data_IF_583755783638
#
_entry.id   IF_583755783638
#
_cell.length_a   1.000
_cell.length_b   1.000
_cell.length_c   1.000
_cell.angle_alpha   90.00
_cell.angle_beta   90.00
_cell.angle_gamma   90.00
#
_symmetry.space_group_name_H-M   'P 1'
#
loop_
_entity.id
_entity.type
_entity.pdbx_description
1 polymer ?
#
# COMPACT_ATOMS: atom_id res chain seq x y z
N UNK A 1 3.20 1.53 12.54
CA UNK A 1 3.14 0.86 12.08
C UNK A 1 3.00 -0.47 10.67
N UNK A 2 3.24 -1.40 10.92
CA UNK A 2 3.23 -2.01 9.53
C UNK A 2 1.59 -2.23 8.43
N UNK A 3 1.99 -2.18 7.11
CA UNK A 3 1.04 -2.24 6.09
C UNK A 3 1.80 -2.97 4.35
N UNK A 4 0.10 -3.35 3.97
CA UNK A 4 0.58 -3.22 2.55
C UNK A 4 -0.38 -2.74 1.98
N UNK A 5 0.32 -2.00 0.94
CA UNK A 5 -0.39 -0.90 -0.05
C UNK A 5 -0.28 -1.50 -1.13
N UNK A 6 -1.84 -1.28 -2.25
CA UNK A 6 -1.72 -1.61 -3.39
C UNK A 6 -2.33 -0.06 -3.78
N UNK A 7 -1.47 -0.18 -5.01
CA UNK A 7 -0.95 1.15 -5.47
C UNK A 7 -1.30 1.33 -7.39
N UNK A 8 -1.81 2.18 -7.74
CA UNK A 8 -1.67 2.22 -9.30
C UNK A 8 -0.42 2.35 -9.91
N UNK A 9 0.41 1.64 -10.80
CA UNK A 9 1.56 1.82 -11.43
C UNK A 9 1.97 3.05 -11.66
N UNK A 10 0.67 3.63 -12.23
CA UNK A 10 0.99 4.74 -12.71
C UNK A 10 0.53 6.33 -11.70
N UNK A 11 1.77 6.68 -10.76
CA UNK A 11 1.55 7.40 -9.67
C UNK A 11 0.43 8.59 -10.18
N UNK A 12 0.65 9.29 -10.65
CA UNK A 12 -0.44 10.63 -11.59
C UNK A 12 -1.47 10.60 -11.01
N UNK A 13 -2.39 9.16 -11.44
CA UNK A 13 -3.78 8.71 -11.63
C UNK A 13 -4.31 8.65 -11.13
N UNK A 14 -5.63 9.58 -10.11
CA UNK A 14 -6.18 9.91 -9.46
C UNK A 14 -7.60 8.83 -9.82
N UNK A 15 -7.58 7.44 -9.06
CA UNK A 15 -8.81 6.87 -9.74
C UNK A 15 -9.75 7.29 -8.98
N UNK A 16 -11.26 7.65 -9.04
CA UNK A 16 -12.63 7.42 -7.72
C UNK A 16 -12.30 6.48 -6.75
N UNK A 17 -12.63 6.17 -5.75
CA UNK A 17 -12.81 5.20 -5.23
C UNK A 17 -13.92 4.49 -5.15
N UNK A 18 -15.16 5.71 -5.32
CA UNK A 18 -16.62 4.75 -5.37
C UNK A 18 -16.66 3.41 -6.29
N UNK A 19 -16.50 3.15 -7.34
CA UNK A 19 -16.25 1.85 -8.22
C UNK A 19 -15.36 0.89 -7.95
N UNK A 20 -13.95 1.21 -7.15
CA UNK A 20 -13.41 0.52 -6.76
C UNK A 20 -13.63 -0.12 -5.40
N UNK A 21 -14.69 0.34 -4.63
CA UNK A 21 -15.29 -0.17 -3.23
C UNK A 21 -16.33 -0.93 -4.00
N UNK A 22 -17.29 -0.46 -4.78
CA UNK A 22 -18.66 -1.09 -5.21
C UNK A 22 -18.02 -2.63 -5.48
N UNK A 23 -17.12 -2.70 -6.63
CA UNK A 23 -16.29 -3.92 -6.98
C UNK A 23 -15.56 -4.67 -5.63
N UNK A 24 -14.76 -4.27 -4.73
CA UNK A 24 -14.21 -5.43 -3.41
C UNK A 24 -15.63 -5.44 -2.58
N UNK A 25 -16.50 -4.81 -2.26
CA UNK A 25 -18.08 -5.15 -2.02
C UNK A 25 -18.83 -6.59 -2.46
N UNK A 26 -18.58 -6.22 -4.29
CA UNK A 26 -19.16 -7.36 -4.87
C UNK A 26 -18.52 -8.13 -4.84
N UNK A 27 -17.58 -8.23 -4.69
CA UNK A 27 -16.60 -9.87 -4.63
C UNK A 27 -16.47 -10.28 -3.21
N UNK A 28 -17.19 -9.39 -2.02
CA UNK A 28 -16.87 -9.45 -1.06
C UNK A 28 -15.35 -9.69 -0.07
N UNK A 29 -14.84 -8.99 -0.93
CA UNK A 29 -13.32 -8.64 -0.44
C UNK A 29 -13.17 -7.72 1.01
N UNK A 30 -14.16 -6.88 1.21
CA UNK A 30 -14.71 -6.19 2.22
C UNK A 30 -16.00 -6.48 2.25
N UNK A 31 -16.38 -5.97 3.41
CA UNK A 31 -17.56 -5.63 3.83
C UNK A 31 -18.51 -4.50 4.83
N UNK A 32 -18.20 -4.26 5.90
CA UNK A 32 -18.81 -2.85 6.75
C UNK A 32 -17.69 -1.88 6.88
N UNK A 33 -18.12 -0.42 6.77
CA UNK A 33 -17.33 0.02 7.23
C UNK A 33 -17.32 0.45 8.57
N UNK A 34 -15.86 0.43 8.90
CA UNK A 34 -15.24 0.61 10.43
C UNK A 34 -15.56 2.17 11.08
N UNK A 35 -15.64 2.52 12.29
CA UNK A 35 -15.84 3.60 12.93
C UNK A 35 -14.90 4.71 12.26
N UNK A 36 -14.84 6.12 12.93
CA UNK A 36 -13.98 7.07 12.16
C UNK A 36 -12.27 7.13 12.83
N UNK A 37 -12.85 5.95 13.89
CA UNK A 37 -11.26 6.49 15.01
C UNK A 37 -9.84 4.94 13.72
N UNK A 38 -10.51 4.40 12.76
CA UNK A 38 -9.53 3.67 11.87
C UNK A 38 -9.18 4.17 10.66
N UNK A 39 -9.62 5.57 10.46
CA UNK A 39 -10.00 6.04 9.27
C UNK A 39 -11.23 6.53 8.44
N UNK A 40 -11.42 7.79 7.46
CA UNK A 40 -13.05 7.69 6.99
C UNK A 40 -13.34 6.53 6.13
N UNK A 41 -12.75 6.10 5.55
CA UNK A 41 -12.94 5.00 4.51
C UNK A 41 -12.10 3.67 5.10
N UNK A 42 -12.36 2.64 6.15
CA UNK A 42 -11.83 1.82 6.52
C UNK A 42 -12.59 0.57 6.76
N UNK A 43 -12.54 -0.34 6.17
CA UNK A 43 -13.16 -1.23 6.58
C UNK A 43 -13.11 -3.06 6.54
N UNK A 44 -14.18 -3.77 7.23
CA UNK A 44 -13.76 -4.90 7.57
C UNK A 44 -13.67 -5.77 6.31
N UNK A 45 -13.10 -6.73 6.87
CA UNK A 45 -12.49 -7.87 5.74
C UNK A 45 -13.45 -8.57 5.16
N UNK A 46 -14.08 -8.83 4.38
CA UNK A 46 -15.34 -9.77 3.78
C UNK A 46 -14.67 -10.94 3.66
N UNK A 47 -15.85 -12.70 3.85
CA UNK A 47 -15.59 -14.09 3.36
C UNK A 47 -14.59 -14.36 2.27
N UNK A 48 -14.02 -13.30 1.32
CA UNK A 48 -13.60 -13.23 -0.05
C UNK A 48 -11.85 -12.87 0.61
N UNK A 49 -12.08 -12.31 1.38
CA UNK A 49 -10.54 -11.77 1.90
C UNK A 49 -9.25 -12.31 1.32
N UNK A 50 -9.20 -14.09 1.81
CA UNK A 50 -8.17 -14.91 1.59
C UNK A 50 -8.06 -15.62 0.02
N UNK A 51 -9.15 -15.35 -0.85
CA UNK A 51 -9.24 -15.11 -1.97
C UNK A 51 -8.34 -14.52 -3.09
N UNK A 52 -8.29 -12.91 -2.00
CA UNK A 52 -7.87 -11.77 -2.56
C UNK A 52 -6.48 -11.50 -2.04
N UNK A 53 -5.78 -11.80 -1.21
CA UNK A 53 -4.35 -12.21 -0.73
C UNK A 53 -3.95 -13.52 -0.37
N UNK A 54 -2.78 -13.55 -0.94
CA UNK A 54 -1.88 -14.86 -0.39
C UNK A 54 -1.37 -14.84 0.88
N UNK A 55 -1.22 -15.70 1.87
CA UNK A 55 -0.42 -15.34 2.85
C UNK A 55 0.51 -16.60 2.71
N UNK A 56 1.85 -15.77 3.31
CA UNK A 56 3.02 -16.60 2.99
C UNK A 56 3.69 -17.30 4.76
N UNK A 57 3.77 -18.67 4.63
CA UNK A 57 3.80 -19.01 5.63
C UNK A 57 2.99 -19.45 6.78
N UNK A 58 3.45 -20.03 7.87
CA UNK A 58 2.63 -20.28 9.53
C UNK A 58 2.00 -18.90 10.03
N UNK A 59 1.34 -18.15 8.84
CA UNK A 59 1.11 -16.97 9.82
C UNK A 59 -0.13 -17.28 10.56
N UNK A 60 -0.28 -17.66 11.93
CA UNK A 60 -0.96 -18.57 13.11
C UNK A 60 -1.97 -17.61 13.29
N UNK A 61 -2.73 -16.35 13.23
CA UNK A 61 -3.65 -15.38 13.65
C UNK A 61 -3.59 -14.19 13.31
N UNK A 62 -3.96 -13.73 12.28
CA UNK A 62 -4.73 -13.06 11.74
C UNK A 62 -6.05 -12.70 12.20
N UNK A 63 -6.53 -11.78 13.45
CA UNK A 63 -7.83 -11.50 13.44
C UNK A 63 -8.11 -10.26 12.58
N UNK A 64 -9.45 -10.76 12.13
CA UNK A 64 -9.52 -10.08 10.73
C UNK A 64 -11.07 -9.06 11.63
N UNK A 65 -11.49 -8.82 12.30
CA UNK A 65 -12.58 -8.34 13.54
C UNK A 65 -12.00 -7.82 14.76
N UNK A 66 -12.10 -6.09 15.07
CA UNK A 66 -11.98 -6.56 17.00
C UNK A 66 -12.27 -7.47 17.45
N UNK A 67 -11.22 -7.27 18.66
CA UNK A 67 -11.70 -8.29 19.79
C UNK A 67 -12.13 -7.27 21.43
N UNK A 68 -12.72 -8.48 21.76
CA UNK A 68 -12.83 -7.51 22.74
C UNK A 68 -11.63 -6.98 23.76
N UNK A 69 -10.41 -7.83 23.73
CA UNK A 69 -8.80 -7.78 23.67
C UNK A 69 -8.32 -6.51 23.22
N UNK A 70 -8.84 -6.05 22.49
CA UNK A 70 -8.23 -4.54 21.89
C UNK A 70 -7.00 -4.72 21.30
N UNK A 71 -7.24 -6.01 20.84
CA UNK A 71 -5.48 -6.74 19.49
C UNK A 71 -5.68 -6.14 18.60
N UNK A 72 -4.78 -5.78 17.78
CA UNK A 72 -4.33 -5.32 16.55
C UNK A 72 -5.24 -6.35 15.24
N UNK A 73 -5.89 -6.43 14.68
CA UNK A 73 -6.61 -6.92 13.37
C UNK A 73 -6.62 -5.92 12.36
N UNK A 74 -6.54 -6.94 10.60
CA UNK A 74 -6.60 -6.43 9.95
C UNK A 74 -7.35 -5.57 8.83
N UNK A 75 -7.48 -4.76 8.18
CA UNK A 75 -9.07 -4.01 8.18
C UNK A 75 -7.95 -2.98 6.34
N UNK A 76 -9.06 -2.86 5.63
CA UNK A 76 -8.60 -2.33 4.08
C UNK A 76 -9.27 -0.73 4.43
N UNK A 77 -8.14 -0.03 4.21
CA UNK A 77 -8.34 1.75 4.27
C UNK A 77 -7.70 2.04 2.77
N UNK A 78 -8.63 2.47 2.25
CA UNK A 78 -8.94 3.16 1.02
C UNK A 78 -8.82 4.89 0.61
N UNK A 79 -7.78 5.45 0.39
CA UNK A 79 -7.95 6.48 0.00
C UNK A 79 -7.58 6.97 -1.39
N UNK A 80 -7.49 8.31 -1.62
CA UNK A 80 -7.05 8.95 -2.67
C UNK A 80 -7.20 10.61 -2.40
N UNK A 81 -5.80 10.93 -2.97
CA UNK A 81 -5.85 12.63 -2.48
C UNK A 81 -5.74 12.82 -3.59
N UNK A 82 -5.34 14.47 -4.05
CA UNK A 82 -5.15 15.62 -4.95
C UNK A 82 -3.82 15.25 -5.48
N UNK A 83 -2.98 14.90 -4.31
CA UNK A 83 -1.30 14.99 -4.39
C UNK A 83 -1.05 13.95 -4.51
N UNK A 84 0.29 13.32 -5.10
CA UNK A 84 0.86 12.32 -5.36
C UNK A 84 1.70 12.31 -4.30
N UNK A 85 1.94 11.20 -3.16
CA UNK A 85 3.06 11.32 -2.32
C UNK A 85 4.01 10.02 -2.75
N UNK A 86 5.31 10.25 -1.89
CA UNK A 86 5.99 8.86 -1.53
C UNK A 86 5.61 8.44 0.31
N UNK A 87 5.24 7.37 -0.34
CA UNK A 87 4.85 6.19 0.89
C UNK A 87 6.24 5.54 0.99
N UNK A 88 6.97 5.98 2.23
CA UNK A 88 7.53 4.82 3.18
C UNK A 88 8.10 4.74 4.30
N UNK A 89 8.66 3.71 4.95
CA UNK A 89 8.86 3.73 6.27
C UNK A 89 10.05 3.41 6.34
N UNK A 90 10.68 2.53 7.64
CA UNK A 90 11.59 2.37 8.70
C UNK A 90 12.52 1.01 7.84
N UNK A 91 11.48 0.21 7.06
CA UNK A 91 11.93 -0.93 6.60
C UNK A 91 12.66 -0.55 4.70
N UNK A 92 12.78 0.79 4.54
CA UNK A 92 13.25 1.31 2.99
C UNK A 92 14.66 0.54 2.88
N UNK A 93 14.03 -0.28 1.59
CA UNK A 93 15.74 -1.12 0.91
C UNK A 93 15.88 0.07 -0.80
N UNK A 94 15.34 0.62 -1.06
CA UNK A 94 15.97 2.00 -2.17
C UNK A 94 17.46 1.92 -2.13
N UNK A 95 17.64 1.64 -3.50
CA UNK A 95 19.07 1.61 -3.63
C UNK A 95 19.46 3.09 -4.67
N UNK A 96 20.40 4.14 -4.32
CA UNK A 96 20.74 4.34 -6.14
C UNK A 96 21.14 3.96 -7.13
N UNK A 97 20.28 4.44 -8.60
CA UNK A 97 20.74 3.58 -10.03
C UNK A 97 21.92 3.69 -9.85
N UNK A 98 22.68 4.60 -9.38
CA UNK A 98 24.25 5.12 -10.12
C UNK A 98 25.35 4.29 -9.15
N UNK A 99 25.31 4.70 -8.10
CA UNK A 99 26.47 4.25 -7.29
C UNK A 99 26.19 2.60 -6.55
N UNK A 100 24.74 2.15 -6.57
CA UNK A 100 24.16 0.67 -6.00
C UNK A 100 24.48 1.16 -4.35
N UNK A 101 24.61 1.96 -3.70
CA UNK A 101 24.80 2.51 -1.89
C UNK A 101 22.97 2.93 -2.09
N UNK A 102 22.59 2.14 -0.75
CA UNK A 102 21.20 2.29 0.11
C UNK A 102 21.19 4.01 0.28
N UNK A 103 19.78 4.10 -0.02
CA UNK A 103 19.35 5.48 0.54
C UNK A 103 19.12 5.26 1.59
N UNK A 104 19.78 6.14 2.85
CA UNK A 104 19.72 6.22 3.81
C UNK A 104 18.01 6.48 4.91
N UNK A 105 17.51 7.08 5.76
CA UNK A 105 16.79 7.74 5.96
C UNK A 105 16.43 8.66 4.70
N UNK A 106 15.28 8.75 4.05
CA UNK A 106 14.49 9.48 3.51
C UNK A 106 13.88 10.52 3.88
N UNK A 107 13.62 12.06 3.74
CA UNK A 107 13.17 13.07 4.73
C UNK A 107 11.60 12.37 4.25
N UNK A 108 11.00 12.00 5.46
CA UNK A 108 9.37 11.53 5.27
C UNK A 108 8.74 12.67 4.36
N UNK A 109 8.62 12.65 3.41
CA UNK A 109 8.46 14.06 2.20
C UNK A 109 6.52 13.75 2.59
N UNK A 110 6.08 14.32 3.37
CA UNK A 110 5.04 15.29 3.16
C UNK A 110 5.26 16.32 2.22
N UNK A 111 5.81 16.37 1.15
CA UNK A 111 5.76 16.99 0.10
C UNK A 111 4.73 17.23 -0.89
N UNK A 112 4.12 18.04 -1.19
CA UNK A 112 2.82 17.70 -2.23
C UNK A 112 2.93 17.50 -3.77
N UNK A 113 4.13 17.12 -3.52
CA UNK A 113 4.73 16.42 -5.04
C UNK A 113 5.92 15.74 -4.35
N UNK A 114 5.95 14.10 -5.34
CA UNK A 114 7.03 13.57 -6.23
C UNK A 114 8.45 13.96 -5.49
N UNK A 115 9.47 13.97 -4.19
CA UNK A 115 10.49 15.04 -4.42
C UNK A 115 11.48 14.14 -5.75
N UNK A 116 12.17 15.19 -5.53
CA UNK A 116 13.95 14.85 -6.39
C UNK A 116 14.32 14.05 -4.83
N UNK A 117 15.08 13.13 -5.03
CA UNK A 117 15.95 11.93 -4.31
C UNK A 117 17.26 12.49 -4.61
N UNK A 118 18.00 13.10 -3.90
CA UNK A 118 19.50 12.65 -3.86
C UNK A 118 20.71 12.06 -3.23
N UNK A 119 21.08 11.15 -3.39
CA UNK A 119 22.35 10.46 -3.15
C UNK A 119 23.57 10.93 -2.32
N UNK A 120 23.33 10.87 -0.72
CA UNK A 120 24.41 11.09 0.04
C UNK A 120 25.84 10.16 0.00
N UNK A 121 26.14 9.64 -1.36
CA UNK A 121 27.23 8.78 -1.21
C UNK A 121 27.89 9.44 -2.76
N UNK A 122 27.48 9.86 -3.38
CA UNK A 122 27.28 9.91 -5.17
C UNK A 122 27.01 11.24 -5.59
N UNK A 123 26.14 11.96 -4.87
CA UNK A 123 25.50 13.25 -5.27
C UNK A 123 24.51 12.97 -6.21
N UNK A 124 24.62 12.18 -7.19
CA UNK A 124 23.19 11.87 -8.23
C UNK A 124 22.20 12.03 -7.46
N UNK A 125 21.07 13.29 -8.04
CA UNK A 125 19.41 13.33 -7.82
C UNK A 125 18.83 12.57 -9.01
N UNK A 126 17.78 11.59 -8.39
CA UNK A 126 16.90 10.94 -9.09
C UNK A 126 15.39 11.76 -8.90
N UNK A 127 14.30 11.17 -9.86
CA UNK A 127 13.22 11.75 -9.33
C UNK A 127 12.43 10.33 -8.84
N UNK A 128 11.60 10.51 -7.78
CA UNK A 128 11.21 9.49 -7.12
C UNK A 128 11.00 8.27 -8.25
N UNK A 129 10.28 8.65 -9.06
CA UNK A 129 9.55 7.52 -10.04
C UNK A 129 10.77 6.99 -10.76
N UNK A 130 12.15 7.15 -10.93
CA UNK A 130 13.43 6.24 -11.03
C UNK A 130 13.69 5.40 -10.26
N UNK A 131 13.28 5.35 -8.94
CA UNK A 131 13.94 4.96 -7.98
C UNK A 131 13.38 3.52 -7.93
N UNK A 132 14.47 2.42 -8.00
CA UNK A 132 13.93 1.19 -7.56
C UNK A 132 13.72 0.99 -6.08
N UNK A 133 12.36 0.95 -6.05
CA UNK A 133 11.84 0.94 -4.34
C UNK A 133 11.68 -0.39 -3.79
N UNK A 134 11.87 -1.54 -5.00
CA UNK A 134 12.13 -2.72 -4.14
C UNK A 134 10.83 -3.25 -2.77
N UNK A 135 9.57 -2.88 -3.59
CA UNK A 135 8.52 -2.81 -2.99
C UNK A 135 8.85 -2.38 -1.20
N UNK A 136 9.12 -1.74 -0.95
CA UNK A 136 9.14 -0.42 0.16
C UNK A 136 8.61 0.90 0.49
N UNK A 137 8.53 0.62 -0.64
CA UNK A 137 7.83 2.58 -0.87
C UNK A 137 7.19 2.23 -2.45
N UNK A 138 6.04 3.46 -1.99
CA UNK A 138 5.16 3.67 -2.74
C UNK A 138 5.07 4.65 -3.29
N UNK A 139 4.88 5.45 -4.85
CA UNK A 139 4.23 6.82 -5.36
C UNK A 139 3.28 6.87 -5.93
N UNK A 140 1.86 7.13 -4.98
CA UNK A 140 0.63 7.15 -5.34
C UNK A 140 -0.35 8.37 -4.76
N UNK A 141 -1.14 8.85 -5.55
CA UNK A 141 -2.50 9.52 -5.00
C UNK A 141 -3.46 8.85 -4.94
N UNK A 142 -3.97 7.40 -5.11
CA UNK A 142 -4.88 6.42 -5.26
C UNK A 142 -4.50 4.98 -4.62
N UNK A 143 -4.51 4.65 -3.21
CA UNK A 143 -3.81 3.64 -2.38
C UNK A 143 -4.97 3.10 -1.36
N UNK A 144 -4.67 1.44 -1.37
CA UNK A 144 -5.42 0.72 -0.56
C UNK A 144 -4.37 0.03 0.47
N UNK A 145 -4.54 0.92 1.88
CA UNK A 145 -3.86 -0.11 2.59
C UNK A 145 -4.68 -1.22 3.46
N UNK A 146 -3.94 -2.04 3.01
CA UNK A 146 -3.89 -2.90 4.52
C UNK A 146 -3.36 -3.63 5.65
N UNK A 147 -3.91 -3.09 6.71
CA UNK A 147 -3.04 -2.51 8.16
C UNK A 147 -2.71 -3.69 9.08
N UNK A 148 -2.00 -3.72 9.55
CA UNK A 148 -1.36 -4.86 10.56
C UNK A 148 -0.87 -5.94 9.18
N UNK A 149 -0.09 -5.77 8.20
CA UNK A 149 0.51 -6.78 7.09
C UNK A 149 1.92 -6.59 7.37
N UNK A 150 2.67 -7.34 8.03
CA UNK A 150 3.89 -7.46 7.82
C UNK A 150 4.87 -7.85 6.80
N UNK A 151 5.87 -7.49 6.48
CA UNK A 151 6.85 -7.68 5.00
C UNK A 151 6.98 -9.23 4.79
N UNK A 152 5.99 -9.36 3.35
CA UNK A 152 6.38 -10.81 3.14
C UNK A 152 5.67 -11.91 3.32
N UNK A 153 4.05 -11.57 4.87
CA UNK A 153 3.23 -11.94 5.19
C UNK A 153 2.16 -12.34 4.55
N UNK A 154 1.77 -11.43 3.88
CA UNK A 154 0.66 -11.77 2.54
C UNK A 154 1.40 -10.85 1.07
N UNK A 155 0.75 -11.11 -0.03
CA UNK A 155 0.77 -10.60 -1.09
C UNK A 155 -0.50 -10.55 -2.20
N UNK A 156 -1.33 -9.45 -2.54
CA UNK A 156 -2.07 -9.33 -3.52
C UNK A 156 -2.04 -10.75 -4.37
N UNK A 157 -3.21 -11.07 -4.24
CA UNK A 157 -3.39 -12.53 -5.45
C UNK A 157 -3.83 -11.41 -6.71
N UNK A 158 -2.79 -12.57 -7.84
CA UNK A 158 -3.28 -12.28 -9.49
C UNK A 158 -4.53 -11.58 -9.93
N UNK A 159 -5.23 -12.30 -8.75
CA UNK A 159 -6.92 -12.28 -9.05
C UNK A 159 -7.61 -11.06 -8.38
N UNK A 160 -6.98 -10.65 -7.74
CA UNK A 160 -7.18 -9.42 -6.72
C UNK A 160 -6.65 -8.15 -7.69
N UNK A 161 -5.33 -8.33 -8.19
CA UNK A 161 -4.63 -7.69 -9.24
C UNK A 161 -5.23 -7.68 -10.31
N UNK A 162 -6.02 -7.98 -11.32
CA UNK A 162 -6.76 -8.22 -12.18
C UNK A 162 -7.80 -7.82 -12.16
N UNK A 163 -9.02 -7.95 -11.05
CA UNK A 163 -10.41 -7.32 -10.99
C UNK A 163 -9.78 -5.72 -10.90
N UNK A 164 -9.16 -5.42 -9.67
CA UNK A 164 -8.60 -3.64 -10.01
C UNK A 164 -8.21 -3.47 -11.28
N UNK A 165 -7.54 -3.89 -12.17
CA UNK A 165 -6.86 -3.11 -13.39
C UNK A 165 -8.03 -3.12 -14.52
N UNK A 166 -9.29 -4.27 -14.03
CA UNK A 166 -10.19 -4.35 -14.79
C UNK A 166 -10.93 -2.99 -15.00
N UNK A 167 -11.24 -2.36 -13.33
CA UNK A 167 -12.39 -2.10 -13.40
C UNK A 167 -11.35 -0.58 -13.27
N UNK A 168 -10.31 -0.29 -13.40
CA UNK A 168 -9.14 0.92 -12.79
C UNK A 168 -8.87 1.24 -13.92
N UNK A 169 -8.89 0.19 -15.36
CA UNK A 169 -7.96 0.65 -16.68
C UNK A 169 -6.75 0.54 -16.73
N UNK A 170 -6.08 0.26 -15.29
CA UNK A 170 -4.46 0.78 -15.12
C UNK A 170 -4.22 -0.60 -14.33
N UNK A 171 -2.69 -0.53 -14.41
CA UNK A 171 -1.79 -1.75 -13.77
C UNK A 171 -2.08 -1.32 -12.25
N UNK A 172 -2.10 -2.37 -11.08
CA UNK A 172 -1.35 -2.22 -10.28
C UNK A 172 -0.42 -2.91 -9.87
N UNK A 173 0.28 -2.65 -8.45
CA UNK A 173 1.68 -2.89 -7.86
C UNK A 173 1.02 -3.14 -6.30
N UNK A 174 2.55 -3.43 -5.50
CA UNK A 174 2.33 -3.20 -4.16
C UNK A 174 3.55 -2.97 -3.49
N UNK A 175 3.30 -2.53 -2.04
CA UNK A 175 4.41 -2.47 -1.44
C UNK A 175 4.12 -2.69 0.35
N UNK A 176 5.50 -3.05 0.80
CA UNK A 176 5.50 -3.16 2.75
C UNK A 176 5.70 -1.61 3.04
N UNK A 177 5.02 -0.81 3.93
CA UNK A 177 5.72 0.08 4.57
C UNK A 177 5.32 -0.53 6.02
N UNK A 178 6.62 -0.35 6.72
CA UNK A 178 6.88 -0.41 8.29
C UNK A 178 6.88 1.37 8.82
N UNK A 179 5.81 2.26 9.37
CA UNK A 179 6.08 3.53 9.86
C UNK A 179 6.35 3.38 11.32
#
# INVERSE_FOLDING_TARGET
MSRLILFPKDPLLQLPLEPLLELLLQQQVVESLLDGHYGERSYLLGERFFDAFLFLGCSPSIELAPTAADTPFCYLELESEVQCRLISGSNLKAACKGCKQRYGELPQLEAQQPPDVSCCHCGAVYSAEQIAWRKTAALAKTRFSLWNIFEGEAVPSDQLLGMLQKQSGVEWSYAYINS
#
